data_IF_793485272212
#
_entry.id   IF_793485272212
#
_cell.length_a   1.000
_cell.length_b   1.000
_cell.length_c   1.000
_cell.angle_alpha   90.00
_cell.angle_beta   90.00
_cell.angle_gamma   90.00
#
_symmetry.space_group_name_H-M   'P 1'
#
loop_
_entity.id
_entity.type
_entity.pdbx_description
1 polymer ?
#
# COMPACT_ATOMS: atom_id res chain seq x y z
N UNK A 1 -2.32 -24.57 35.51
CA UNK A 1 -1.82 -23.75 33.95
C UNK A 1 -2.26 -24.70 32.71
N UNK A 2 -3.25 -24.39 32.31
CA UNK A 2 -3.96 -25.06 30.69
C UNK A 2 -2.79 -24.41 29.65
N UNK A 3 -2.67 -25.77 29.15
CA UNK A 3 -1.87 -25.75 27.96
C UNK A 3 -2.58 -25.83 26.93
N UNK A 4 -3.22 -24.27 26.68
CA UNK A 4 -3.93 -24.23 25.74
C UNK A 4 -2.81 -24.35 24.12
N UNK A 5 -2.76 -25.52 23.82
CA UNK A 5 -1.81 -25.63 22.51
C UNK A 5 -2.82 -24.72 21.35
N UNK A 6 -2.14 -24.22 20.21
CA UNK A 6 -2.91 -23.16 19.56
C UNK A 6 -3.14 -24.24 18.40
N UNK A 7 -4.22 -23.90 18.21
CA UNK A 7 -4.77 -25.84 17.15
C UNK A 7 -3.58 -25.64 15.99
N UNK A 8 -3.22 -26.93 15.53
CA UNK A 8 -2.76 -27.61 14.51
C UNK A 8 -3.23 -27.13 13.26
N UNK A 9 -2.75 -26.09 12.56
CA UNK A 9 -3.26 -25.97 11.34
C UNK A 9 -2.50 -26.74 10.75
N UNK A 10 -3.12 -27.11 9.54
CA UNK A 10 -2.53 -28.23 8.50
C UNK A 10 -2.24 -27.61 7.46
N UNK A 11 -2.28 -26.42 6.79
CA UNK A 11 -1.03 -26.07 5.64
C UNK A 11 0.10 -25.56 5.91
N UNK A 12 0.58 -25.40 5.03
CA UNK A 12 2.10 -25.31 5.08
C UNK A 12 1.96 -23.24 5.30
N UNK A 13 0.78 -22.68 4.20
CA UNK A 13 0.55 -21.00 4.24
C UNK A 13 0.22 -20.68 5.85
N UNK A 14 -0.41 -21.60 6.37
CA UNK A 14 -0.58 -21.28 7.81
C UNK A 14 0.65 -21.56 8.63
N UNK A 15 1.69 -22.57 8.48
CA UNK A 15 2.51 -22.47 9.34
C UNK A 15 3.73 -20.76 9.02
N UNK A 16 3.45 -20.41 7.90
CA UNK A 16 4.18 -19.04 7.65
C UNK A 16 3.61 -17.87 8.51
N UNK A 17 2.58 -18.08 8.56
CA UNK A 17 1.26 -16.91 9.34
C UNK A 17 1.75 -17.35 10.83
N UNK A 18 1.49 -18.42 10.96
CA UNK A 18 2.39 -18.52 12.54
C UNK A 18 3.77 -17.92 13.14
N UNK A 19 4.37 -18.36 11.85
CA UNK A 19 5.73 -17.68 12.11
C UNK A 19 6.21 -16.39 12.18
N UNK A 20 4.75 -15.83 11.30
CA UNK A 20 5.41 -14.46 11.01
C UNK A 20 4.30 -13.17 12.24
N UNK A 21 3.68 -14.23 12.81
CA UNK A 21 2.90 -13.80 14.25
C UNK A 21 1.54 -12.82 13.97
N UNK A 22 1.16 -13.35 12.60
CA UNK A 22 -0.09 -12.77 11.97
C UNK A 22 -1.60 -13.07 13.11
N UNK A 23 -1.52 -14.19 13.80
CA UNK A 23 -2.49 -14.52 14.33
C UNK A 23 -2.45 -13.96 15.41
N UNK A 24 -1.96 -12.79 16.21
CA UNK A 24 -1.76 -11.76 17.20
C UNK A 24 -3.13 -10.70 17.01
N UNK A 25 -4.05 -10.93 17.55
CA UNK A 25 -5.03 -9.90 17.52
C UNK A 25 -5.15 -8.65 18.45
N UNK A 26 -5.78 -7.62 18.88
CA UNK A 26 -5.87 -7.01 19.61
C UNK A 26 -6.67 -6.74 20.92
N UNK A 27 -6.33 -6.42 22.18
CA UNK A 27 -7.47 -6.66 23.28
C UNK A 27 -8.45 -6.91 22.99
N UNK A 28 -9.28 -7.53 23.83
CA UNK A 28 -10.87 -7.61 23.81
C UNK A 28 -11.88 -6.66 23.66
N UNK A 29 -10.94 -5.37 24.54
CA UNK A 29 -11.87 -4.60 24.43
C UNK A 29 -11.71 -3.36 23.85
N UNK A 30 -11.08 -3.37 22.80
CA UNK A 30 -11.09 -2.94 21.44
C UNK A 30 -11.29 -3.69 20.12
N UNK A 31 -11.90 -4.74 20.34
CA UNK A 31 -12.12 -5.36 19.11
C UNK A 31 -13.64 -4.56 18.90
N UNK A 32 -13.60 -4.66 17.04
CA UNK A 32 -14.67 -4.54 16.59
C UNK A 32 -15.52 -5.16 16.65
N UNK A 33 -16.79 -5.33 16.48
CA UNK A 33 -18.15 -6.40 17.03
C UNK A 33 -18.16 -6.79 15.08
N UNK A 34 -17.68 -6.08 14.56
CA UNK A 34 -18.41 -6.90 13.09
C UNK A 34 -17.14 -7.62 12.64
N UNK A 35 -15.84 -7.43 13.62
CA UNK A 35 -14.04 -8.03 13.27
C UNK A 35 -15.05 -9.69 14.06
N UNK A 36 -15.46 -10.02 15.34
CA UNK A 36 -16.02 -11.14 15.93
C UNK A 36 -15.82 -12.15 15.09
N UNK A 37 -16.55 -12.39 14.26
CA UNK A 37 -16.55 -13.64 13.37
C UNK A 37 -14.97 -14.28 13.17
N UNK A 38 -13.69 -13.07 12.79
CA UNK A 38 -12.48 -13.45 12.54
C UNK A 38 -11.73 -13.80 13.89
N UNK A 39 -12.12 -13.78 14.87
CA UNK A 39 -11.38 -13.98 15.95
C UNK A 39 -11.93 -15.23 15.96
N UNK A 40 -10.74 -16.38 16.54
CA UNK A 40 -10.57 -17.80 17.18
C UNK A 40 -10.94 -18.36 18.51
N UNK A 41 -10.18 -17.27 19.12
CA UNK A 41 -10.34 -17.31 20.58
C UNK A 41 -9.75 -16.02 21.65
N UNK A 42 -9.92 -15.85 22.67
CA UNK A 42 -9.63 -14.84 23.44
C UNK A 42 -8.22 -15.66 24.73
N UNK A 43 -6.92 -14.90 24.40
CA UNK A 43 -6.08 -15.59 25.62
C UNK A 43 -5.81 -14.53 26.39
N UNK A 44 -5.83 -14.42 27.41
CA UNK A 44 -4.98 -13.53 28.79
C UNK A 44 -5.51 -11.96 28.17
N UNK A 45 -6.90 -12.14 27.72
CA UNK A 45 -7.36 -11.00 26.94
C UNK A 45 -7.12 -10.26 26.10
N UNK A 46 -6.13 -11.01 25.16
CA UNK A 46 -5.65 -10.53 23.97
C UNK A 46 -6.53 -12.02 22.93
N UNK A 47 -7.19 -11.24 21.63
CA UNK A 47 -7.66 -12.30 20.88
C UNK A 47 -6.90 -12.82 19.98
N UNK A 48 -7.24 -13.79 19.58
CA UNK A 48 -6.00 -14.51 18.62
C UNK A 48 -7.34 -14.34 17.34
N UNK A 49 -6.48 -14.24 16.12
CA UNK A 49 -7.39 -13.97 14.52
C UNK A 49 -7.19 -15.89 13.92
N UNK A 50 -8.77 -16.14 13.82
CA UNK A 50 -8.81 -17.08 13.01
C UNK A 50 -7.55 -16.80 11.09
N UNK A 51 -6.75 -17.85 11.18
CA UNK A 51 -5.97 -17.70 10.15
C UNK A 51 -6.54 -18.37 9.04
N UNK A 52 -7.57 -19.02 9.17
CA UNK A 52 -8.02 -20.06 7.59
C UNK A 52 -8.61 -18.48 7.37
N UNK A 53 -9.29 -17.86 7.90
CA UNK A 53 -10.31 -16.56 7.51
C UNK A 53 -9.52 -15.73 7.10
N UNK A 54 -7.68 -15.49 7.69
CA UNK A 54 -7.19 -14.59 7.05
C UNK A 54 -6.58 -14.65 6.21
N UNK A 55 -6.75 -16.18 5.21
CA UNK A 55 -6.18 -16.86 4.17
C UNK A 55 -7.29 -16.98 3.11
N UNK A 56 -8.62 -16.73 3.19
CA UNK A 56 -9.80 -16.71 2.25
C UNK A 56 -9.72 -15.23 2.50
N UNK A 57 -9.73 -14.21 3.42
CA UNK A 57 -9.68 -12.67 2.70
C UNK A 57 -8.21 -12.04 2.12
N UNK A 58 -7.27 -13.11 1.79
CA UNK A 58 -5.97 -12.38 1.80
C UNK A 58 -5.93 -12.85 0.26
N UNK A 59 -6.16 -14.13 0.12
CA UNK A 59 -6.82 -14.37 -1.63
C UNK A 59 -7.56 -13.88 -2.39
N UNK A 60 -8.67 -13.22 -1.89
CA UNK A 60 -9.33 -12.31 -2.28
C UNK A 60 -8.86 -10.94 -2.72
N UNK A 61 -7.99 -10.05 -1.86
CA UNK A 61 -7.24 -8.91 -1.99
C UNK A 61 -5.80 -9.08 -3.18
N UNK A 62 -5.48 -10.34 -2.77
CA UNK A 62 -4.52 -10.69 -3.71
C UNK A 62 -5.02 -11.17 -5.27
N UNK A 63 -5.93 -11.65 -5.80
CA UNK A 63 -6.63 -11.75 -6.78
C UNK A 63 -7.50 -10.11 -7.40
N UNK A 64 -7.75 -9.65 -6.59
CA UNK A 64 -8.41 -8.34 -6.67
C UNK A 64 -7.17 -7.28 -7.23
N UNK A 65 -6.08 -7.32 -6.47
CA UNK A 65 -4.40 -6.40 -6.73
C UNK A 65 -3.95 -6.81 -7.75
N UNK A 66 -4.13 -8.06 -8.14
CA UNK A 66 -3.11 -8.78 -9.79
C UNK A 66 -4.27 -8.01 -10.53
N UNK A 67 -5.43 -8.04 -10.68
CA UNK A 67 -6.23 -7.62 -11.90
C UNK A 67 -6.34 -6.73 -12.13
N UNK A 68 -6.33 -5.53 -10.85
CA UNK A 68 -5.60 -4.23 -10.96
C UNK A 68 -4.38 -3.66 -11.55
N UNK A 69 -3.08 -4.60 -11.50
CA UNK A 69 -2.05 -4.11 -11.75
C UNK A 69 -1.93 -4.65 -13.32
N UNK A 70 -2.42 -5.44 -13.67
CA UNK A 70 -2.83 -5.86 -14.83
C UNK A 70 -3.55 -5.10 -15.79
N UNK A 71 -4.35 -4.28 -15.28
CA UNK A 71 -5.10 -3.26 -15.87
C UNK A 71 -4.16 -1.74 -15.67
N UNK A 72 -3.05 -2.23 -15.39
CA UNK A 72 -2.24 -0.64 -15.31
C UNK A 72 -2.71 0.38 -14.35
N UNK A 73 -3.31 -0.25 -12.88
CA UNK A 73 -3.76 0.51 -12.51
C UNK A 73 -2.33 1.63 -11.61
N UNK A 74 -2.40 2.75 -11.11
CA UNK A 74 -1.60 3.47 -10.40
C UNK A 74 -2.10 2.96 -8.85
N UNK A 75 -1.06 2.13 -8.22
CA UNK A 75 -1.66 1.52 -7.11
C UNK A 75 -0.66 2.78 -5.74
N UNK A 76 -1.12 3.16 -4.90
CA UNK A 76 -0.36 4.07 -4.07
C UNK A 76 -0.41 3.25 -2.68
N UNK A 77 1.04 3.43 -2.09
CA UNK A 77 1.40 2.59 -0.64
C UNK A 77 1.40 3.78 0.52
N UNK A 78 0.66 3.24 1.80
CA UNK A 78 0.52 4.12 2.71
C UNK A 78 0.94 3.41 4.06
N UNK A 79 2.07 3.34 4.56
CA UNK A 79 2.28 3.41 6.31
C UNK A 79 3.30 3.59 7.02
N UNK A 80 2.50 4.55 8.15
CA UNK A 80 3.31 5.67 8.55
C UNK A 80 3.92 4.75 10.16
N UNK A 81 3.58 3.35 10.22
CA UNK A 81 4.21 3.10 10.81
C UNK A 81 6.05 2.86 11.25
N UNK A 82 6.70 2.52 12.00
CA UNK A 82 8.15 2.51 12.04
C UNK A 82 8.28 0.74 11.54
N UNK A 83 7.43 -0.09 11.61
CA UNK A 83 7.68 -1.22 11.16
C UNK A 83 7.21 -1.91 9.68
N UNK A 84 7.02 -0.84 9.11
CA UNK A 84 6.60 -0.91 7.87
C UNK A 84 7.28 -0.48 6.94
N UNK A 85 7.98 0.57 7.23
CA UNK A 85 8.56 1.66 6.12
C UNK A 85 9.72 0.83 5.86
N UNK A 86 10.61 0.25 6.39
CA UNK A 86 11.93 -0.21 5.28
C UNK A 86 11.13 -1.02 4.29
N UNK A 87 9.83 -1.92 4.37
CA UNK A 87 9.55 -2.91 3.66
C UNK A 87 8.48 -1.81 2.36
N UNK A 88 8.04 -1.48 2.87
CA UNK A 88 7.28 0.10 1.89
C UNK A 88 8.34 0.82 0.69
N UNK A 89 8.89 1.26 1.57
CA UNK A 89 10.23 1.57 0.54
C UNK A 89 10.83 0.94 0.11
N UNK A 90 11.22 -0.73 0.04
CA UNK A 90 11.44 -1.77 -0.90
C UNK A 90 10.45 -1.83 -1.98
N UNK A 91 9.41 -2.05 -1.71
CA UNK A 91 8.29 -2.39 -2.82
C UNK A 91 7.87 -1.29 -3.47
N UNK A 92 7.73 0.20 -2.72
CA UNK A 92 7.76 1.57 -3.94
C UNK A 92 8.94 1.23 -4.79
N UNK A 93 10.45 1.27 -4.59
CA UNK A 93 11.28 1.43 -4.97
C UNK A 93 11.34 0.66 -5.82
N UNK A 94 11.04 -1.37 -6.26
CA UNK A 94 10.98 -2.42 -7.06
C UNK A 94 10.09 -1.64 -8.39
N UNK A 95 9.05 -1.29 -7.73
CA UNK A 95 7.55 -1.36 -9.10
C UNK A 95 7.58 0.38 -9.26
N UNK A 96 8.05 1.05 -8.53
CA UNK A 96 8.21 2.72 -9.10
C UNK A 96 6.60 3.27 -8.81
N UNK A 97 6.01 2.43 -7.44
CA UNK A 97 4.90 2.72 -7.06
C UNK A 97 5.16 4.44 -6.02
N UNK A 98 4.21 5.24 -5.99
CA UNK A 98 4.01 6.47 -5.03
C UNK A 98 4.00 5.81 -3.60
N UNK A 99 4.25 6.18 -2.13
CA UNK A 99 4.23 5.74 -1.01
C UNK A 99 4.09 7.13 -0.30
N UNK A 100 3.11 6.86 1.22
CA UNK A 100 3.81 7.35 2.21
C UNK A 100 3.73 6.51 3.53
N UNK A 101 5.14 7.14 3.92
CA UNK A 101 6.17 6.29 5.04
C UNK A 101 5.50 7.35 6.24
N UNK A 102 5.76 9.00 6.47
CA UNK A 102 5.72 9.70 7.21
C UNK A 102 4.50 9.83 8.24
N UNK A 103 3.67 11.03 7.11
CA UNK A 103 2.31 11.62 7.44
C UNK A 103 1.60 11.31 6.23
N UNK A 104 0.25 10.93 6.11
CA UNK A 104 -0.50 11.16 5.05
C UNK A 104 -0.80 12.39 5.32
N UNK A 105 -0.69 13.41 4.16
CA UNK A 105 -1.02 15.07 3.55
C UNK A 105 -2.20 14.96 3.11
N UNK A 106 -3.40 15.41 4.24
CA UNK A 106 -4.02 15.53 3.77
C UNK A 106 -4.84 16.17 2.85
N UNK A 107 -5.88 15.65 1.92
CA UNK A 107 -5.93 16.06 0.27
C UNK A 107 -5.07 15.64 -0.43
N UNK A 108 -4.16 14.37 -0.27
CA UNK A 108 -3.60 13.32 -1.39
C UNK A 108 -4.44 13.15 -2.46
N UNK A 109 -6.14 12.73 -1.95
CA UNK A 109 -6.83 11.93 -3.28
C UNK A 109 -8.08 12.91 -3.19
N UNK A 110 -8.15 13.59 -2.42
CA UNK A 110 -9.30 14.43 -2.62
C UNK A 110 -9.01 16.02 -3.25
N UNK A 111 -8.07 16.21 -3.30
CA UNK A 111 -7.32 17.38 -4.08
C UNK A 111 -5.96 17.62 -4.71
N UNK A 112 -6.36 16.40 -5.14
CA UNK A 112 -4.61 15.75 -5.96
C UNK A 112 -4.24 17.30 -6.75
N UNK A 113 -5.25 17.84 -7.50
CA UNK A 113 -4.17 19.02 -8.06
C UNK A 113 -4.26 20.36 -7.13
N UNK A 114 -4.02 20.15 -5.76
CA UNK A 114 -2.92 20.97 -4.75
C UNK A 114 -1.92 20.44 -4.39
N UNK A 115 -1.93 18.97 -4.04
CA UNK A 115 -0.79 18.18 -3.69
C UNK A 115 0.11 17.97 -5.31
N UNK A 116 -0.10 18.08 -6.36
CA UNK A 116 0.54 18.12 -7.63
C UNK A 116 1.51 19.29 -7.66
N UNK A 117 0.85 20.18 -7.55
CA UNK A 117 1.28 21.75 -7.53
C UNK A 117 2.29 21.84 -6.32
N UNK A 118 2.16 21.08 -5.12
CA UNK A 118 3.18 21.25 -3.97
C UNK A 118 4.40 20.36 -4.23
N UNK A 119 4.43 18.94 -4.98
CA UNK A 119 4.99 17.90 -5.42
C UNK A 119 6.30 18.85 -6.61
N UNK A 120 5.19 19.29 -7.67
CA UNK A 120 6.39 20.33 -8.11
C UNK A 120 7.16 21.76 -8.01
N UNK A 121 6.65 22.11 -7.02
CA UNK A 121 7.31 22.76 -6.29
C UNK A 121 8.20 22.59 -5.47
N UNK A 122 8.24 21.47 -4.86
CA UNK A 122 9.74 20.71 -4.29
C UNK A 122 10.23 20.12 -5.63
N UNK A 123 9.90 19.45 -6.74
CA UNK A 123 10.98 19.38 -7.69
C UNK A 123 11.85 20.60 -8.05
N UNK A 124 11.17 21.90 -8.22
CA UNK A 124 11.62 23.19 -8.73
C UNK A 124 12.72 23.52 -7.59
N UNK A 125 12.87 23.70 -6.37
CA UNK A 125 13.58 24.07 -5.05
C UNK A 125 14.74 23.00 -5.04
N UNK A 126 14.66 21.84 -5.75
CA UNK A 126 15.94 20.76 -5.63
C UNK A 126 16.62 21.33 -7.06
N UNK A 127 16.07 21.57 -8.14
CA UNK A 127 16.32 21.89 -9.48
C UNK A 127 17.17 23.22 -9.18
N UNK A 128 16.75 24.38 -8.00
CA UNK A 128 17.23 25.48 -7.96
C UNK A 128 18.38 25.44 -7.36
N UNK A 129 17.96 24.62 -5.97
CA UNK A 129 19.45 24.06 -4.85
C UNK A 129 20.34 23.69 -5.75
N UNK A 130 20.67 22.86 -6.82
CA UNK A 130 21.74 21.92 -7.77
C UNK A 130 22.20 22.88 -8.37
N UNK A 131 21.26 23.52 -8.96
CA UNK A 131 21.83 24.51 -10.48
C UNK A 131 22.41 25.66 -9.63
N UNK A 132 22.77 25.95 -8.97
CA UNK A 132 23.40 27.05 -8.16
C UNK A 132 22.31 28.33 -7.93
N UNK A 133 21.54 28.38 -8.39
CA UNK A 133 20.06 29.73 -8.56
C UNK A 133 20.07 30.08 -6.78
N UNK A 134 21.10 29.61 -5.86
CA UNK A 134 20.44 29.82 -4.89
C UNK A 134 21.52 31.07 -3.92
N UNK A 135 22.49 30.92 -4.68
CA UNK A 135 23.74 31.73 -5.04
C UNK A 135 23.45 32.99 -4.46
N UNK A 136 22.69 33.53 -5.34
CA UNK A 136 22.27 35.02 -5.46
C UNK A 136 21.17 35.40 -3.49
N UNK A 137 21.03 34.19 -2.92
CA UNK A 137 20.41 34.53 -1.47
C UNK A 137 21.18 34.25 -0.67
N UNK A 138 21.01 35.61 0.75
CA UNK A 138 21.94 35.57 2.06
C UNK A 138 21.99 33.66 2.42
N UNK A 139 23.12 33.91 3.41
CA UNK A 139 23.35 32.49 3.95
C UNK A 139 22.09 32.26 4.90
N UNK A 140 21.67 33.34 5.43
CA UNK A 140 20.15 32.97 6.31
C UNK A 140 19.01 32.56 5.45
N UNK A 141 19.22 33.03 4.62
CA UNK A 141 17.82 32.60 3.32
C UNK A 141 18.00 31.38 2.66
N UNK A 142 19.18 30.41 2.59
CA UNK A 142 19.29 29.42 1.84
C UNK A 142 19.37 28.70 3.05
N UNK A 143 20.08 28.54 3.99
CA UNK A 143 19.11 27.62 5.52
C UNK A 143 18.16 27.57 5.55
N UNK A 144 16.71 28.41 5.13
CA UNK A 144 15.64 28.54 5.58
C UNK A 144 15.15 27.58 4.29
N UNK A 145 15.52 27.85 2.46
CA UNK A 145 14.93 27.55 1.99
C UNK A 145 15.77 25.50 1.77
N UNK A 146 16.60 25.45 2.20
CA UNK A 146 17.19 24.38 2.76
C UNK A 146 16.15 23.37 4.28
N UNK A 147 15.69 24.08 4.88
CA UNK A 147 15.11 23.25 5.75
C UNK A 147 13.33 23.38 5.49
N UNK A 148 13.15 24.35 4.11
CA UNK A 148 11.89 23.77 3.97
C UNK A 148 12.05 22.59 3.15
N UNK A 149 12.57 22.46 1.87
CA UNK A 149 13.08 21.15 1.11
C UNK A 149 13.16 20.29 1.56
N UNK A 150 13.58 20.11 3.17
CA UNK A 150 13.75 19.00 4.28
C UNK A 150 12.29 18.68 4.37
N UNK A 151 11.53 19.41 4.98
CA UNK A 151 9.87 19.20 5.63
C UNK A 151 9.27 19.27 4.06
N UNK A 152 9.42 19.68 2.90
CA UNK A 152 8.57 19.22 1.83
C UNK A 152 8.80 17.93 1.39
N UNK A 153 10.03 17.63 1.20
CA UNK A 153 10.50 16.12 0.98
C UNK A 153 9.90 15.01 2.31
N UNK A 154 9.84 15.19 3.29
CA UNK A 154 9.18 14.13 4.33
C UNK A 154 7.64 14.24 4.19
N UNK A 155 7.14 15.17 3.58
CA UNK A 155 5.42 15.14 3.47
C UNK A 155 5.33 14.17 1.71
N UNK A 156 5.79 14.92 0.91
CA UNK A 156 5.75 14.81 -0.97
C UNK A 156 6.97 14.00 -1.09
N UNK A 157 7.85 13.56 -0.82
CA UNK A 157 9.20 12.97 -1.65
C UNK A 157 8.47 11.44 -2.10
N UNK A 158 7.94 10.81 -1.50
CA UNK A 158 7.42 9.65 -1.58
C UNK A 158 6.02 9.44 -2.46
N UNK A 159 6.02 10.57 -3.11
CA UNK A 159 4.48 11.21 -3.66
C UNK A 159 5.02 11.62 -5.10
N UNK A 160 5.86 11.80 -5.22
CA UNK A 160 6.83 12.18 -6.75
C UNK A 160 6.49 11.53 -7.89
N UNK A 161 6.09 10.13 -8.02
CA UNK A 161 5.82 9.25 -8.72
C UNK A 161 4.28 9.51 -8.99
N UNK A 162 3.60 10.06 -8.31
CA UNK A 162 2.17 10.17 -8.71
C UNK A 162 1.54 11.61 -9.44
N UNK A 163 1.52 10.55 -10.22
CA UNK A 163 1.34 11.58 -11.76
C UNK A 163 -0.44 11.55 -11.77
N UNK A 164 -1.18 10.86 -11.35
CA UNK A 164 -2.92 10.88 -10.97
C UNK A 164 -3.35 10.63 -10.25
N UNK A 165 -4.19 10.59 -10.20
CA UNK A 165 -5.42 9.93 -8.98
C UNK A 165 -4.71 8.74 -8.79
N UNK A 166 -4.80 8.02 -7.70
CA UNK A 166 -4.67 6.39 -7.54
C UNK A 166 -5.66 5.71 -7.65
N UNK A 167 -5.35 4.19 -8.43
CA UNK A 167 -6.55 3.30 -8.65
C UNK A 167 -6.52 2.21 -7.69
N UNK A 168 -5.57 2.32 -6.73
CA UNK A 168 -6.05 1.55 -5.74
C UNK A 168 -4.80 1.99 -4.63
N UNK A 169 -5.67 1.90 -3.30
CA UNK A 169 -4.58 1.97 -2.40
C UNK A 169 -4.36 0.93 -1.34
N UNK A 170 -3.04 1.40 -1.03
CA UNK A 170 -2.73 -0.69 0.02
C UNK A 170 -2.12 0.62 1.04
N UNK A 171 -3.11 -0.35 2.14
CA UNK A 171 -2.62 0.81 3.67
C UNK A 171 -2.32 -0.75 4.61
N UNK A 172 -1.31 -0.18 5.27
CA UNK A 172 -0.90 -0.99 6.54
C UNK A 172 -1.79 0.05 7.99
N UNK A 173 -2.55 -0.61 8.70
CA UNK A 173 -3.46 -0.59 9.40
C UNK A 173 -4.35 0.76 9.08
N UNK A 174 -5.52 0.40 8.64
CA UNK A 174 -6.54 1.29 8.32
C UNK A 174 -7.50 2.13 9.23
N UNK A 175 -6.69 1.94 10.32
CA UNK A 175 -7.37 2.79 11.53
C UNK A 175 -6.80 3.95 11.60
N UNK A 176 -5.17 3.70 11.50
CA UNK A 176 -4.40 4.96 11.81
C UNK A 176 -4.56 5.68 10.80
N UNK A 177 -4.62 5.03 9.53
CA UNK A 177 -4.86 5.86 7.84
C UNK A 177 -6.34 6.06 8.13
N UNK A 178 -6.95 6.38 9.09
CA UNK A 178 -8.33 6.70 8.75
C UNK A 178 -8.28 7.71 7.63
N UNK A 179 -8.01 8.93 7.85
CA UNK A 179 -8.13 9.96 6.88
C UNK A 179 -8.03 9.66 5.50
N UNK A 180 -6.76 8.77 5.15
CA UNK A 180 -6.58 8.44 3.59
C UNK A 180 -7.47 7.43 3.57
N UNK A 181 -7.93 6.52 4.25
CA UNK A 181 -9.00 5.35 3.57
C UNK A 181 -10.73 6.25 3.42
N UNK A 182 -10.85 7.43 4.14
CA UNK A 182 -12.10 8.08 3.98
C UNK A 182 -11.87 8.94 2.84
N UNK A 183 -10.63 9.75 2.25
CA UNK A 183 -10.40 10.07 0.89
C UNK A 183 -10.69 9.29 -0.03
N UNK A 184 -10.38 7.70 -0.09
CA UNK A 184 -10.22 6.98 -1.28
C UNK A 184 -11.75 6.51 -0.90
N UNK A 185 -12.50 6.27 -0.14
CA UNK A 185 -13.86 6.23 -0.14
C UNK A 185 -14.57 7.15 -0.98
N UNK A 186 -14.59 8.38 -0.71
CA UNK A 186 -15.14 9.46 -1.15
C UNK A 186 -15.04 9.68 -2.59
N UNK A 187 -13.85 9.24 -2.98
CA UNK A 187 -13.46 9.39 -4.48
C UNK A 187 -13.60 7.67 -5.21
N UNK A 188 -14.09 6.81 -4.81
CA UNK A 188 -14.74 5.31 -4.90
C UNK A 188 -13.48 4.57 -5.20
N UNK A 189 -12.13 5.08 -4.73
CA UNK A 189 -10.89 4.39 -4.57
C UNK A 189 -10.83 2.86 -3.72
N UNK A 190 -10.64 1.92 -4.80
CA UNK A 190 -10.59 0.27 -3.58
C UNK A 190 -9.48 0.75 -2.70
N UNK A 191 -9.62 -0.02 -1.27
CA UNK A 191 -8.42 0.59 -1.01
C UNK A 191 -8.25 -1.29 0.03
N UNK A 192 -7.21 -2.45 -0.44
CA UNK A 192 -6.80 -3.05 0.40
C UNK A 192 -6.00 -2.93 1.41
N UNK A 193 -6.24 -3.25 2.29
CA UNK A 193 -5.53 -3.01 3.91
C UNK A 193 -5.38 -4.78 4.56
N UNK A 194 -3.98 -4.77 5.67
CA UNK A 194 -3.61 -5.12 6.62
C UNK A 194 -4.20 -4.45 7.87
N UNK A 195 -5.14 -4.89 8.54
CA UNK A 195 -5.53 -4.60 9.92
C UNK A 195 -6.16 -5.46 10.81
N UNK A 196 -5.95 -5.07 11.98
CA UNK A 196 -6.05 -6.01 13.28
C UNK A 196 -7.89 -5.97 13.48
N UNK A 197 -7.99 -6.81 14.46
CA UNK A 197 -9.55 -7.00 15.09
C UNK A 197 -9.99 -5.58 15.55
N UNK A 198 -9.53 -4.77 15.65
CA UNK A 198 -10.03 -3.39 15.95
C UNK A 198 -10.35 -2.36 14.71
N UNK A 199 -10.04 -2.98 13.44
CA UNK A 199 -10.45 -2.04 12.17
C UNK A 199 -11.95 -2.53 11.98
N UNK A 200 -12.57 -1.45 11.30
CA UNK A 200 -13.85 -1.19 10.77
C UNK A 200 -13.56 -1.87 9.26
N UNK A 201 -14.11 -3.38 8.95
CA UNK A 201 -14.49 -4.13 8.05
C UNK A 201 -14.77 -2.86 6.52
N UNK A 202 -16.10 -2.30 7.32
CA UNK A 202 -17.10 -1.31 6.48
C UNK A 202 -16.14 -0.11 5.66
N UNK A 203 -14.80 0.00 6.25
CA UNK A 203 -14.31 1.33 5.87
C UNK A 203 -13.82 1.09 4.25
N UNK A 204 -13.06 -0.17 4.20
CA UNK A 204 -11.86 -0.58 3.18
C UNK A 204 -12.85 -1.73 2.01
N UNK A 205 -12.43 -1.91 0.73
CA UNK A 205 -12.56 -3.19 0.55
C UNK A 205 -12.62 -4.79 0.12
N UNK A 206 -11.05 -4.86 0.68
CA UNK A 206 -10.27 -5.52 1.11
C UNK A 206 -9.95 -5.56 2.37
N UNK A 207 -10.53 -5.88 3.65
CA UNK A 207 -9.96 -6.18 5.07
C UNK A 207 -8.76 -7.34 4.85
N UNK A 208 -7.95 -7.80 5.23
CA UNK A 208 -7.20 -9.04 5.58
C UNK A 208 -6.76 -8.97 6.96
N UNK A 209 -7.46 -9.96 7.84
CA UNK A 209 -7.47 -9.95 9.65
C UNK A 209 -5.87 -10.28 9.28
N UNK A 210 -4.94 -9.85 10.60
CA UNK A 210 -3.98 -9.57 10.99
C UNK A 210 -3.09 -8.94 11.83
N UNK A 211 -2.01 -9.39 12.23
CA UNK A 211 -1.14 -8.29 13.36
C UNK A 211 -0.08 -7.12 12.25
N UNK A 212 -1.32 -5.77 12.61
CA UNK A 212 -0.72 -4.61 11.53
C UNK A 212 0.21 -3.97 12.55
N UNK A 213 0.77 -4.76 13.59
CA UNK A 213 1.95 -3.64 14.79
C UNK A 213 3.21 -4.68 14.02
N UNK A 214 3.61 -6.05 14.02
CA UNK A 214 4.40 -6.60 13.73
C UNK A 214 5.33 -6.63 12.53
N UNK A 215 6.51 -6.01 12.60
CA UNK A 215 7.10 -5.83 11.75
C UNK A 215 7.21 -7.44 10.82
N UNK A 216 7.42 -8.66 11.19
CA UNK A 216 7.30 -9.80 10.97
C UNK A 216 6.14 -10.01 9.83
N UNK A 217 4.71 -10.03 10.26
CA UNK A 217 3.38 -10.11 9.86
C UNK A 217 3.02 -9.26 8.87
N UNK A 218 3.55 -7.68 8.89
CA UNK A 218 3.54 -6.79 7.73
C UNK A 218 4.53 -7.56 6.56
N UNK A 219 5.64 -7.73 6.18
CA UNK A 219 6.44 -7.97 5.82
C UNK A 219 5.72 -9.23 5.05
N UNK A 220 5.28 -10.25 6.10
CA UNK A 220 4.59 -11.41 5.27
C UNK A 220 3.37 -11.42 4.21
N UNK A 221 2.55 -9.89 5.24
CA UNK A 221 1.35 -9.68 3.77
C UNK A 221 1.53 -8.70 2.68
N UNK A 222 2.78 -7.80 2.94
CA UNK A 222 3.58 -7.19 1.65
C UNK A 222 4.10 -8.17 0.74
N UNK A 223 4.93 -9.31 1.53
CA UNK A 223 5.08 -10.08 0.35
C UNK A 223 4.36 -10.83 -0.39
N UNK A 224 3.29 -11.41 0.14
CA UNK A 224 2.14 -12.21 -0.69
C UNK A 224 1.51 -10.65 -1.79
N UNK A 225 0.93 -9.47 -1.70
CA UNK A 225 1.14 -8.51 -2.50
C UNK A 225 1.89 -8.27 -3.38
N UNK A 226 3.30 -8.53 -2.77
CA UNK A 226 4.43 -8.16 -4.47
C UNK A 226 4.27 -9.00 -5.12
N UNK A 227 4.11 -9.98 -4.68
CA UNK A 227 4.00 -11.55 -5.27
C UNK A 227 2.85 -11.55 -6.72
N UNK A 228 1.47 -10.68 -6.01
CA UNK A 228 0.16 -10.23 -7.08
C UNK A 228 0.83 -9.53 -8.09
N UNK A 229 1.43 -8.36 -7.21
CA UNK A 229 1.74 -7.62 -8.43
C UNK A 229 2.90 -7.99 -9.48
N UNK A 230 3.67 -8.53 -9.20
CA UNK A 230 4.56 -8.94 -10.32
C UNK A 230 3.95 -10.40 -11.01
N UNK A 231 3.10 -10.71 -10.49
CA UNK A 231 1.99 -11.68 -11.43
C UNK A 231 0.94 -10.94 -12.42
N UNK A 232 0.49 -10.19 -11.69
CA UNK A 232 -0.21 -9.13 -12.63
C UNK A 232 0.33 -8.02 -13.70
N UNK A 233 1.89 -7.62 -13.56
CA UNK A 233 2.91 -7.11 -14.35
C UNK A 233 3.26 -7.97 -15.60
N UNK A 234 3.48 -9.30 -15.16
CA UNK A 234 3.80 -10.71 -16.09
C UNK A 234 2.84 -10.46 -17.43
N UNK A 235 1.61 -11.00 -17.12
CA UNK A 235 0.53 -10.63 -17.70
C UNK A 235 -0.13 -9.72 -18.64
N UNK A 236 0.59 -8.32 -18.27
CA UNK A 236 0.89 -7.19 -18.83
C UNK A 236 1.80 -6.88 -20.28
N UNK A 237 3.09 -7.75 -19.62
CA UNK A 237 3.93 -7.80 -20.90
C UNK A 237 3.44 -8.58 -22.05
N UNK A 238 2.77 -9.98 -21.66
CA UNK A 238 2.39 -10.53 -22.48
C UNK A 238 1.50 -10.47 -23.45
N UNK A 239 0.02 -9.89 -22.85
CA UNK A 239 -1.01 -9.24 -23.40
C UNK A 239 -0.31 -8.03 -24.44
N UNK A 240 0.79 -7.27 -24.47
CA UNK A 240 1.23 -5.98 -25.38
C UNK A 240 2.04 -6.82 -26.58
N UNK A 241 2.72 -7.82 -25.95
CA UNK A 241 3.80 -8.51 -26.89
C UNK A 241 3.47 -9.30 -27.99
N UNK A 242 1.85 -10.11 -27.20
CA UNK A 242 1.11 -10.30 -28.17
C UNK A 242 -0.07 -9.47 -29.10
N UNK A 243 -0.31 -8.51 -28.69
CA UNK A 243 -1.19 -7.11 -29.47
C UNK A 243 0.17 -6.80 -30.28
N UNK A 244 1.25 -6.68 -30.57
CA UNK A 244 2.37 -5.95 -31.58
C UNK A 244 2.59 -7.12 -32.25
N UNK A 245 2.64 -8.07 -31.94
CA UNK A 245 2.92 -9.35 -32.87
C UNK A 245 1.64 -9.26 -34.13
N UNK A 246 0.39 -9.35 -33.42
CA UNK A 246 -0.74 -9.54 -34.43
C UNK A 246 -1.18 -8.00 -34.99
N UNK A 247 -0.68 -7.07 -34.36
CA UNK A 247 -0.10 -6.00 -35.06
C UNK A 247 0.59 -5.90 -36.44
N UNK A 248 1.88 -6.81 -36.35
CA UNK A 248 2.88 -6.97 -37.50
C UNK A 248 2.21 -7.53 -38.72
N UNK A 249 1.30 -8.19 -38.47
CA UNK A 249 0.71 -9.63 -39.55
C UNK A 249 -0.54 -8.54 -40.77
N UNK A 250 -0.86 -7.72 -40.12
CA UNK A 250 -1.07 -6.65 -41.34
C UNK A 250 -0.80 -6.25 -41.81
N UNK A 251 -0.11 -7.03 -43.12
CA UNK A 251 0.44 -5.83 -44.30
C UNK A 251 -0.51 -5.49 -45.32
N UNK A 252 -0.31 -3.98 -45.69
CA UNK A 252 -1.75 -3.72 -46.77
C UNK A 252 -1.55 -4.43 -47.64
N UNK A 253 -3.02 -5.08 -48.42
CA UNK A 253 -2.88 -5.25 -50.10
C UNK A 253 -2.49 -4.30 -50.37
N UNK A 254 -1.31 -4.40 -51.31
CA UNK A 254 -1.31 -3.54 -52.80
C UNK A 254 -2.70 -4.03 -53.16
N UNK A 255 -3.21 -2.90 -53.79
CA UNK A 255 -4.42 -3.13 -54.83
C UNK A 255 -3.22 -2.48 -56.07
N UNK A 256 -2.90 -3.37 -56.55
CA UNK A 256 -2.60 -3.24 -58.10
C UNK A 256 -4.16 -3.71 -58.89
N UNK A 257 -4.33 -2.49 -59.64
CA UNK A 257 -5.15 -2.15 -60.99
C UNK A 257 -5.21 -0.86 -61.11
#
# INVERSE_FOLDING_TARGET
MENTQIPAYPSDASKEMIEAGVFYGCRKSKTNPKMKSCVLMNRGGIEIINLDKTEDYLNDALSFTKEKVRNGSMVLLAATQPSAEEDILKMAKKFGFPYVVNRWPGGTITNFKIISKRIEYLKKLRGDLAGGALDKYTKKERVMIEREIGRLTDLFGGLENLTREPDLLIVIDPRLHSIAVREAKQKGIPVVALGNVDSDPDSVKYLVPGNDNSRKSINWFLTKIESAIEEGLKFKVDVKEEAEKAGAEIKPISNEK
#
